data_IF_765997166682
#
_entry.id   IF_765997166682
#
_cell.length_a   1.000
_cell.length_b   1.000
_cell.length_c   1.000
_cell.angle_alpha   90.00
_cell.angle_beta   90.00
_cell.angle_gamma   90.00
#
_symmetry.space_group_name_H-M   'P 1'
#
loop_
_entity.id
_entity.type
_entity.pdbx_description
1 polymer ?
#
# COMPACT_ATOMS: atom_id res chain seq x y z
N UNK A 1 -63.60 -27.79 20.81
CA UNK A 1 -62.49 -26.89 22.24
C UNK A 1 -61.57 -27.65 22.27
N UNK A 2 -60.53 -26.72 21.39
CA UNK A 2 -58.84 -27.31 21.78
C UNK A 2 -58.39 -28.47 20.80
N UNK A 3 -57.99 -28.15 19.69
CA UNK A 3 -57.16 -28.78 18.90
C UNK A 3 -55.58 -28.38 19.08
N UNK A 4 -55.16 -29.49 19.32
CA UNK A 4 -53.68 -29.40 19.40
C UNK A 4 -52.58 -28.56 19.30
N UNK A 5 -51.65 -28.07 19.57
CA UNK A 5 -50.56 -27.32 19.53
C UNK A 5 -49.40 -28.12 18.65
N UNK A 6 -49.24 -28.33 17.80
CA UNK A 6 -47.87 -28.60 17.12
C UNK A 6 -47.28 -27.74 16.91
N UNK A 7 -46.04 -27.95 18.15
CA UNK A 7 -44.62 -26.98 18.11
C UNK A 7 -43.73 -27.56 16.69
N UNK A 8 -44.00 -26.69 15.57
CA UNK A 8 -42.87 -26.44 14.60
C UNK A 8 -41.87 -26.11 14.98
N UNK A 9 -41.16 -27.26 15.80
CA UNK A 9 -39.61 -26.78 15.81
C UNK A 9 -38.72 -26.78 14.54
N UNK A 10 -38.65 -25.81 13.84
CA UNK A 10 -38.45 -25.57 12.25
C UNK A 10 -36.38 -25.54 12.45
N UNK A 11 -35.64 -26.61 13.09
CA UNK A 11 -34.20 -27.24 12.19
C UNK A 11 -33.80 -26.57 11.69
N UNK A 12 -33.35 -25.10 12.02
CA UNK A 12 -32.74 -24.79 10.74
C UNK A 12 -32.17 -25.55 9.56
N UNK A 13 -32.08 -26.10 8.79
CA UNK A 13 -30.75 -26.82 8.04
C UNK A 13 -29.68 -25.75 7.79
N UNK A 14 -28.97 -26.73 7.99
CA UNK A 14 -27.07 -26.77 8.10
C UNK A 14 -26.76 -26.54 6.68
N UNK A 15 -27.22 -25.30 6.18
CA UNK A 15 -26.26 -25.21 4.94
C UNK A 15 -25.12 -25.27 5.19
N UNK A 16 -24.41 -26.31 4.57
CA UNK A 16 -23.16 -26.48 3.85
C UNK A 16 -23.19 -25.81 2.75
N UNK A 17 -22.35 -24.60 3.01
CA UNK A 17 -21.81 -23.63 1.85
C UNK A 17 -21.01 -24.51 0.61
N UNK A 18 -21.72 -25.24 0.09
CA UNK A 18 -21.30 -25.54 -1.52
C UNK A 18 -21.41 -24.42 -2.33
N UNK A 19 -20.63 -23.59 -2.28
CA UNK A 19 -20.14 -22.58 -3.06
C UNK A 19 -18.69 -21.99 -3.54
N UNK A 20 -18.21 -22.39 -4.61
CA UNK A 20 -17.18 -21.99 -4.94
C UNK A 20 -16.33 -21.20 -4.49
N UNK A 21 -15.25 -21.52 -4.28
CA UNK A 21 -14.13 -20.09 -3.97
C UNK A 21 -13.16 -20.27 -6.18
N UNK A 22 -14.06 -19.38 -6.73
CA UNK A 22 -13.95 -18.39 -7.62
C UNK A 22 -14.31 -16.72 -7.69
N UNK A 23 -12.81 -15.79 -7.51
CA UNK A 23 -11.71 -16.04 -7.23
C UNK A 23 -11.58 -15.23 -6.15
N UNK A 24 -10.43 -15.62 -5.51
CA UNK A 24 -8.71 -14.89 -5.22
C UNK A 24 -9.04 -13.77 -6.38
N UNK A 25 -9.26 -12.69 -6.50
CA UNK A 25 -8.40 -11.65 -7.54
C UNK A 25 -7.45 -11.63 -6.77
N UNK A 26 -6.11 -12.38 -7.57
CA UNK A 26 -4.96 -12.34 -7.43
C UNK A 26 -4.54 -10.95 -7.98
N UNK A 27 -3.45 -10.71 -7.33
CA UNK A 27 -2.59 -9.60 -7.90
C UNK A 27 -2.70 -8.77 -9.28
N UNK A 28 -2.46 -10.08 -10.04
CA UNK A 28 -2.75 -10.08 -11.14
C UNK A 28 -3.98 -9.72 -12.08
N UNK A 29 -5.50 -9.92 -11.29
CA UNK A 29 -6.22 -9.48 -11.92
C UNK A 29 -6.66 -7.97 -11.55
N UNK A 30 -5.78 -7.46 -11.00
CA UNK A 30 -5.97 -5.78 -9.91
C UNK A 30 -4.47 -5.16 -11.30
N UNK A 31 -4.00 -5.72 -12.12
CA UNK A 31 -2.82 -5.69 -12.99
C UNK A 31 -3.31 -4.96 -14.55
N UNK A 32 -2.80 -3.89 -14.88
CA UNK A 32 -3.51 -3.94 -16.45
C UNK A 32 -2.18 -5.02 -16.86
N UNK A 33 -2.91 -6.16 -17.65
CA UNK A 33 -2.62 -7.47 -18.31
C UNK A 33 -1.60 -6.84 -19.33
N UNK A 34 -0.81 -5.54 -19.67
CA UNK A 34 0.49 -5.60 -19.95
C UNK A 34 1.55 -4.99 -19.15
N UNK A 35 1.40 -4.49 -17.88
CA UNK A 35 2.14 -5.29 -17.10
C UNK A 35 2.46 -6.26 -16.59
N UNK A 36 2.04 -7.04 -16.33
CA UNK A 36 2.23 -9.17 -16.18
C UNK A 36 3.21 -9.42 -16.64
N UNK A 37 2.86 -8.84 -17.95
CA UNK A 37 3.97 -9.52 -19.42
C UNK A 37 5.16 -8.68 -18.94
N UNK A 38 5.69 -7.34 -18.59
CA UNK A 38 6.70 -6.56 -18.22
C UNK A 38 7.54 -7.36 -16.83
N UNK A 39 6.53 -8.30 -15.80
CA UNK A 39 7.21 -8.34 -15.24
C UNK A 39 7.90 -10.10 -15.19
N UNK A 40 7.44 -10.91 -16.24
CA UNK A 40 7.63 -12.21 -16.62
C UNK A 40 9.04 -12.13 -17.98
N UNK A 41 9.27 -10.98 -17.98
CA UNK A 41 10.35 -10.95 -19.15
C UNK A 41 11.65 -10.32 -18.32
N UNK A 42 11.60 -10.39 -16.76
CA UNK A 42 12.81 -10.02 -16.02
C UNK A 42 13.28 -11.10 -15.08
N UNK A 43 13.90 -12.11 -15.91
CA UNK A 43 15.31 -13.07 -15.55
C UNK A 43 14.90 -13.93 -14.64
N UNK A 44 14.39 -15.26 -14.97
CA UNK A 44 15.02 -16.54 -14.01
C UNK A 44 16.60 -17.02 -14.28
N UNK A 45 17.42 -17.29 -13.34
CA UNK A 45 18.74 -17.77 -13.31
C UNK A 45 18.30 -19.21 -13.68
N UNK A 46 19.58 -19.46 -14.32
CA UNK A 46 19.04 -20.69 -15.23
C UNK A 46 20.34 -21.68 -14.11
N UNK A 47 19.47 -22.63 -14.09
CA UNK A 47 20.63 -23.81 -12.94
C UNK A 47 21.49 -24.61 -14.18
N UNK A 48 22.36 -24.25 -14.27
CA UNK A 48 23.52 -25.45 -15.10
C UNK A 48 24.39 -24.86 -14.94
N UNK A 49 25.62 -25.01 -14.53
CA UNK A 49 26.66 -25.28 -14.03
C UNK A 49 27.66 -25.32 -12.36
N UNK A 50 28.48 -25.97 -12.20
CA UNK A 50 29.54 -26.07 -11.13
C UNK A 50 28.99 -27.63 -10.06
N UNK A 51 28.75 -28.82 -11.03
CA UNK A 51 28.93 -29.89 -10.14
C UNK A 51 30.81 -29.92 -9.60
N UNK A 52 31.18 -30.47 -8.55
CA UNK A 52 32.06 -30.75 -7.62
C UNK A 52 32.97 -30.51 -6.52
N UNK A 53 32.32 -31.64 -5.69
CA UNK A 53 33.08 -31.79 -3.85
C UNK A 53 34.50 -32.12 -4.07
N UNK A 54 35.19 -31.89 -3.13
CA UNK A 54 35.41 -32.22 -1.77
C UNK A 54 35.77 -31.31 -0.73
N UNK A 55 35.22 -31.71 0.34
CA UNK A 55 35.78 -31.79 1.95
C UNK A 55 36.72 -32.64 2.12
N UNK A 56 37.98 -31.88 2.78
CA UNK A 56 38.42 -32.98 4.36
C UNK A 56 38.63 -32.24 5.70
N UNK A 57 37.78 -32.26 6.73
CA UNK A 57 38.18 -33.18 7.61
C UNK A 57 38.16 -32.73 8.68
N UNK A 58 38.04 -33.29 9.90
CA UNK A 58 38.24 -33.14 11.66
C UNK A 58 39.55 -33.82 11.72
N UNK A 59 39.82 -32.84 13.07
CA UNK A 59 40.26 -33.30 13.85
C UNK A 59 40.19 -32.57 15.20
N UNK A 60 39.87 -33.31 16.67
CA UNK A 60 39.32 -32.67 18.01
C UNK A 60 40.87 -32.67 18.63
N UNK A 61 41.16 -31.68 19.57
CA UNK A 61 42.10 -31.90 20.62
C UNK A 61 41.36 -31.32 21.87
N UNK A 62 41.45 -31.77 23.46
CA UNK A 62 40.78 -31.24 24.60
C UNK A 62 42.06 -30.43 25.02
N UNK A 63 41.57 -30.09 26.42
CA UNK A 63 42.31 -29.56 27.79
C UNK A 63 42.39 -28.39 27.87
N UNK A 64 42.23 -27.66 28.76
CA UNK A 64 41.46 -27.87 29.91
C UNK A 64 41.25 -26.75 31.11
N UNK A 65 40.56 -26.50 32.39
CA UNK A 65 39.46 -25.47 32.96
C UNK A 65 40.84 -24.21 33.70
N UNK A 66 40.64 -23.43 33.68
CA UNK A 66 40.40 -22.42 34.88
C UNK A 66 38.90 -21.53 34.69
N UNK A 67 37.91 -21.69 35.69
CA UNK A 67 37.33 -20.69 36.15
C UNK A 67 37.62 -19.51 36.20
N UNK A 68 36.57 -18.30 35.96
CA UNK A 68 36.60 -16.97 36.42
C UNK A 68 35.20 -16.50 36.00
N UNK A 69 34.73 -16.71 37.36
CA UNK A 69 33.23 -16.39 37.22
C UNK A 69 33.83 -14.91 37.41
N UNK A 70 32.30 -13.58 37.31
CA UNK A 70 32.48 -12.15 37.01
C UNK A 70 32.76 -11.11 36.32
N UNK A 71 31.39 -11.07 35.41
CA UNK A 71 30.63 -10.60 35.87
C UNK A 71 29.29 -10.54 34.71
N UNK A 72 28.45 -11.66 35.28
CA UNK A 72 26.97 -11.41 34.72
C UNK A 72 26.47 -10.14 35.29
N UNK A 73 26.73 -8.62 35.53
CA UNK A 73 25.60 -8.26 35.73
C UNK A 73 24.58 -7.96 35.11
N UNK A 74 23.46 -8.99 35.95
CA UNK A 74 22.41 -8.75 35.49
C UNK A 74 21.14 -7.59 36.35
N UNK A 75 21.44 -6.27 35.82
CA UNK A 75 20.59 -5.16 36.37
C UNK A 75 19.57 -5.83 36.46
N UNK A 76 19.31 -5.59 37.79
CA UNK A 76 17.37 -6.39 38.49
C UNK A 76 16.35 -5.50 38.02
N UNK A 77 15.41 -5.65 37.50
CA UNK A 77 13.97 -5.46 37.21
C UNK A 77 13.83 -4.10 36.80
N UNK A 78 13.53 -3.68 36.02
CA UNK A 78 13.42 -2.18 35.49
C UNK A 78 11.84 -2.99 35.23
N UNK A 79 10.66 -2.10 36.15
CA UNK A 79 9.56 -2.49 36.06
C UNK A 79 9.25 -2.65 34.89
N UNK A 80 8.05 -4.15 34.62
CA UNK A 80 7.95 -4.62 33.68
C UNK A 80 6.79 -3.58 32.39
N UNK A 81 7.01 -2.36 32.51
CA UNK A 81 6.36 -1.29 32.01
C UNK A 81 7.12 -0.82 30.55
N UNK A 82 8.52 -0.88 30.65
CA UNK A 82 9.35 -0.35 29.74
C UNK A 82 10.45 -1.39 29.33
N UNK A 83 10.31 -2.10 27.88
CA UNK A 83 11.45 -3.21 27.25
C UNK A 83 12.58 -1.95 26.79
N UNK A 84 13.74 -2.08 27.05
CA UNK A 84 14.74 -1.44 26.44
C UNK A 84 15.00 -1.96 24.79
N UNK A 85 15.14 -1.06 23.67
CA UNK A 85 15.36 -1.73 22.31
C UNK A 85 15.93 -1.00 21.62
N UNK A 86 16.45 -1.73 20.78
CA UNK A 86 17.34 -0.98 19.63
C UNK A 86 17.09 -0.43 18.81
N UNK A 87 18.23 0.65 18.17
CA UNK A 87 17.89 1.37 17.27
C UNK A 87 17.43 0.31 15.83
N UNK A 88 18.15 -0.73 15.97
CA UNK A 88 17.28 -1.74 14.53
C UNK A 88 16.00 -2.38 15.15
N UNK A 89 16.05 -2.37 16.11
CA UNK A 89 14.68 -2.98 16.59
C UNK A 89 13.28 -2.05 16.11
N UNK A 90 13.88 -0.81 16.66
CA UNK A 90 12.96 0.33 16.31
C UNK A 90 12.37 0.55 14.88
N UNK A 91 13.82 0.44 13.96
CA UNK A 91 13.89 0.72 12.65
C UNK A 91 12.60 -0.69 12.57
N UNK A 92 13.14 -1.95 12.58
CA UNK A 92 12.45 -3.27 12.08
C UNK A 92 11.04 -2.86 12.02
N UNK A 93 9.77 -1.89 13.58
CA UNK A 93 8.76 -2.24 14.08
C UNK A 93 8.53 -0.91 12.84
N UNK A 94 9.17 0.17 13.24
CA UNK A 94 8.54 1.07 12.06
C UNK A 94 8.56 1.16 11.07
N UNK A 95 9.78 0.34 10.60
CA UNK A 95 9.07 -0.09 9.02
C UNK A 95 8.14 -1.37 8.51
N UNK A 96 7.79 -2.27 9.35
CA UNK A 96 6.46 -3.18 9.75
C UNK A 96 5.36 -2.60 9.52
N UNK A 97 5.21 -1.40 10.15
CA UNK A 97 3.93 -0.89 10.24
C UNK A 97 3.63 0.00 9.07
N UNK A 98 4.38 0.21 8.08
CA UNK A 98 4.44 0.80 6.86
C UNK A 98 3.32 0.01 5.68
N UNK A 99 2.49 1.26 5.19
CA UNK A 99 1.45 0.99 4.57
C UNK A 99 1.96 -0.18 3.27
N UNK A 100 1.52 -1.16 2.85
CA UNK A 100 1.67 -1.81 2.20
C UNK A 100 1.52 -1.39 0.79
N UNK A 101 0.51 -0.63 0.64
CA UNK A 101 0.28 0.24 -0.96
C UNK A 101 1.06 1.19 -1.18
N UNK A 102 1.78 1.98 -0.05
CA UNK A 102 2.53 2.97 -0.23
C UNK A 102 3.81 2.65 -0.21
N UNK A 103 4.23 1.24 -0.13
CA UNK A 103 5.52 0.58 0.15
C UNK A 103 5.32 0.34 -1.32
N UNK A 104 4.49 -0.29 -2.15
CA UNK A 104 4.22 -1.02 -3.28
C UNK A 104 4.42 0.26 -4.74
N UNK A 105 3.89 0.83 -4.04
CA UNK A 105 4.07 2.36 -5.21
C UNK A 105 5.08 3.23 -4.98
N UNK A 106 5.57 2.95 -3.97
CA UNK A 106 6.81 3.29 -4.15
C UNK A 106 8.04 2.52 -5.28
N UNK A 107 7.90 1.26 -4.65
CA UNK A 107 8.77 0.39 -5.41
C UNK A 107 9.02 0.96 -7.49
N UNK A 108 7.38 1.17 -7.50
CA UNK A 108 6.95 1.10 -8.94
C UNK A 108 7.68 2.63 -9.15
N UNK A 109 7.42 3.56 -8.72
CA UNK A 109 7.52 4.79 -9.11
C UNK A 109 9.27 5.31 -9.30
N UNK A 110 9.96 4.62 -8.15
CA UNK A 110 11.58 4.42 -8.04
C UNK A 110 11.90 3.25 -9.84
N UNK A 111 11.47 2.55 -9.83
CA UNK A 111 11.85 1.71 -10.95
C UNK A 111 11.46 2.34 -11.80
N UNK A 112 10.64 3.15 -12.26
CA UNK A 112 9.90 3.91 -13.20
C UNK A 112 11.58 5.29 -13.48
N UNK A 113 11.82 5.85 -12.58
CA UNK A 113 12.94 6.81 -12.23
C UNK A 113 14.32 6.12 -12.87
N UNK A 114 14.52 4.84 -12.09
CA UNK A 114 15.93 4.23 -12.43
C UNK A 114 15.86 3.92 -13.54
N UNK A 115 14.86 3.52 -14.40
CA UNK A 115 14.59 3.34 -15.89
C UNK A 115 15.27 4.90 -16.30
N UNK A 116 15.01 5.21 -16.27
CA UNK A 116 14.85 7.07 -16.98
C UNK A 116 16.36 7.56 -16.44
N UNK A 117 16.59 7.25 -15.88
CA UNK A 117 18.65 7.75 -14.82
C UNK A 117 19.08 6.84 -15.51
N UNK A 118 19.20 5.43 -16.28
CA UNK A 118 20.28 4.70 -16.89
C UNK A 118 19.65 5.23 -18.67
N UNK A 119 18.57 5.47 -18.91
CA UNK A 119 18.59 5.96 -20.42
C UNK A 119 19.71 7.62 -20.36
N UNK A 120 19.57 8.03 -19.21
CA UNK A 120 20.37 9.41 -19.41
C UNK A 120 22.21 8.86 -19.02
N UNK A 121 22.13 7.45 -18.95
CA UNK A 121 24.02 6.61 -18.64
C UNK A 121 24.04 7.24 -16.95
N UNK A 122 23.23 7.76 -16.51
CA UNK A 122 22.97 7.93 -14.70
C UNK A 122 22.81 5.86 -14.27
N UNK A 123 23.91 5.39 -13.75
CA UNK A 123 23.96 4.35 -13.24
C UNK A 123 24.16 4.16 -11.80
N UNK A 124 24.44 5.71 -11.31
CA UNK A 124 24.46 5.48 -9.83
C UNK A 124 23.24 5.11 -8.48
N UNK A 125 23.18 4.53 -7.69
CA UNK A 125 22.50 4.46 -7.06
C UNK A 125 21.83 6.06 -6.67
N UNK A 126 20.48 6.35 -6.62
CA UNK A 126 19.48 7.39 -6.20
C UNK A 126 20.25 8.05 -5.16
N UNK A 127 20.22 7.51 -4.09
CA UNK A 127 20.31 7.95 -2.97
C UNK A 127 22.23 8.65 -2.56
N UNK A 128 22.94 8.35 -3.75
CA UNK A 128 24.82 8.13 -4.37
C UNK A 128 24.55 9.65 -4.58
N UNK A 129 23.89 10.25 -5.53
CA UNK A 129 24.02 11.20 -6.68
C UNK A 129 23.66 12.46 -5.71
N UNK A 130 24.71 13.39 -5.55
CA UNK A 130 24.67 14.93 -4.73
C UNK A 130 23.52 15.13 -5.52
N UNK A 131 22.85 16.64 -5.03
CA UNK A 131 21.36 17.26 -4.68
C UNK A 131 21.64 17.63 -6.69
N UNK A 132 22.92 18.69 -6.24
CA UNK A 132 23.11 19.62 -7.33
C UNK A 132 22.95 18.56 -8.83
N UNK A 133 23.39 17.64 -8.82
CA UNK A 133 23.09 16.92 -9.86
C UNK A 133 21.62 16.10 -9.86
N UNK A 134 21.30 15.65 -8.99
CA UNK A 134 20.39 15.39 -8.87
C UNK A 134 18.89 15.96 -9.25
N UNK A 135 18.86 17.30 -8.61
CA UNK A 135 17.29 18.41 -8.85
C UNK A 135 17.40 18.17 -10.93
N UNK A 136 18.88 18.63 -11.62
CA UNK A 136 18.70 19.05 -12.78
C UNK A 136 17.78 17.54 -13.68
N UNK A 137 18.50 16.43 -12.73
CA UNK A 137 17.97 15.07 -13.30
C UNK A 137 16.25 14.62 -13.29
N UNK A 138 16.24 15.09 -12.20
CA UNK A 138 14.30 14.82 -11.31
C UNK A 138 13.53 15.85 -12.06
N UNK A 139 14.10 17.38 -12.53
CA UNK A 139 13.35 18.28 -12.94
C UNK A 139 13.43 17.78 -15.00
N UNK A 140 14.13 17.33 -15.41
CA UNK A 140 14.31 16.80 -16.84
C UNK A 140 13.19 15.64 -16.70
N UNK A 141 13.19 14.60 -15.71
CA UNK A 141 12.08 13.28 -15.54
C UNK A 141 10.76 13.89 -15.19
N UNK A 142 10.52 14.92 -14.29
CA UNK A 142 9.03 14.94 -14.46
C UNK A 142 8.40 16.21 -15.55
N UNK A 143 8.99 16.65 -16.23
CA UNK A 143 8.75 17.03 -17.63
C UNK A 143 8.63 16.43 -18.54
N UNK A 144 9.28 15.05 -18.69
CA UNK A 144 9.80 14.29 -20.15
C UNK A 144 8.61 13.09 -19.90
N UNK A 145 8.38 13.04 -18.11
CA UNK A 145 7.37 11.64 -17.78
C UNK A 145 5.97 11.14 -18.43
N UNK A 146 6.25 10.31 -19.45
CA UNK A 146 4.53 9.79 -20.11
C UNK A 146 4.46 8.75 -19.83
N UNK A 147 2.94 8.24 -19.94
CA UNK A 147 2.20 7.09 -19.71
C UNK A 147 3.03 5.99 -21.39
N UNK A 148 2.38 4.61 -20.80
CA UNK A 148 2.88 3.55 -21.89
C UNK A 148 2.36 4.37 -23.20
N UNK A 149 0.94 4.56 -23.25
CA UNK A 149 0.39 5.10 -24.55
C UNK A 149 0.62 6.41 -24.65
N UNK A 150 1.79 7.00 -24.23
CA UNK A 150 2.26 8.09 -24.63
C UNK A 150 1.53 9.73 -24.03
N UNK A 151 0.68 9.11 -23.41
CA UNK A 151 -0.49 10.18 -22.79
C UNK A 151 0.36 10.98 -21.44
N UNK A 152 -0.27 12.41 -21.25
CA UNK A 152 0.13 12.78 -20.20
C UNK A 152 -0.19 12.22 -18.89
N UNK A 153 0.79 12.10 -17.65
CA UNK A 153 0.07 12.17 -16.36
C UNK A 153 -1.12 13.05 -15.86
N UNK A 154 -2.35 12.87 -14.64
CA UNK A 154 -2.48 13.66 -13.82
C UNK A 154 -1.76 14.45 -12.94
N UNK A 155 -1.92 15.90 -12.85
CA UNK A 155 -1.32 17.07 -12.04
C UNK A 155 -1.13 16.11 -10.20
N UNK A 156 -2.17 15.29 -10.30
CA UNK A 156 -1.99 14.69 -8.53
C UNK A 156 -0.88 13.40 -8.60
N UNK A 157 -1.19 12.86 -10.15
CA UNK A 157 0.24 11.11 -9.62
C UNK A 157 1.69 12.22 -10.11
N UNK A 158 1.80 13.18 -10.35
CA UNK A 158 2.81 13.42 -10.34
C UNK A 158 3.65 13.94 -9.28
N UNK A 159 2.87 15.10 -8.39
CA UNK A 159 2.77 14.81 -7.20
C UNK A 159 3.03 13.76 -6.32
N UNK A 160 2.20 12.47 -6.36
CA UNK A 160 2.62 11.56 -5.46
C UNK A 160 3.99 10.77 -6.42
N UNK A 161 4.21 10.65 -6.98
CA UNK A 161 5.35 9.82 -7.87
C UNK A 161 6.90 11.05 -7.29
N UNK A 162 6.59 12.28 -7.16
CA UNK A 162 7.65 13.10 -6.63
C UNK A 162 7.45 12.31 -4.96
N UNK A 163 6.54 12.29 -4.03
CA UNK A 163 6.56 12.03 -2.72
C UNK A 163 7.23 10.51 -2.36
N UNK A 164 7.29 10.04 -3.74
CA UNK A 164 7.41 8.45 -3.59
C UNK A 164 9.20 8.43 -3.37
N UNK A 165 9.77 9.61 -4.81
CA UNK A 165 11.23 9.57 -4.60
C UNK A 165 12.00 10.00 -2.95
N UNK A 166 10.81 11.24 -2.58
CA UNK A 166 11.26 12.17 -1.46
C UNK A 166 10.83 10.87 0.16
N UNK A 167 10.22 10.09 0.01
CA UNK A 167 10.39 8.71 0.61
C UNK A 167 11.44 7.92 0.59
N UNK A 168 11.93 7.54 -0.69
CA UNK A 168 12.82 6.63 -0.93
C UNK A 168 14.54 7.63 -0.29
N UNK A 169 14.13 8.67 -0.45
CA UNK A 169 15.75 9.27 -0.18
C UNK A 169 15.74 9.79 1.87
N UNK A 170 14.84 9.81 2.21
CA UNK A 170 14.57 9.82 2.98
C UNK A 170 14.85 8.68 4.21
N UNK A 171 14.37 7.70 3.67
CA UNK A 171 14.89 6.18 4.43
C UNK A 171 16.02 5.79 4.01
N UNK A 172 17.18 6.49 3.04
CA UNK A 172 18.31 6.03 3.05
C UNK A 172 19.00 7.32 3.46
N UNK A 173 18.50 8.26 4.44
CA UNK A 173 19.22 9.23 5.40
C UNK A 173 19.80 10.10 4.64
N UNK A 174 19.43 10.88 3.07
CA UNK A 174 20.25 11.58 1.95
C UNK A 174 20.70 12.83 2.68
N UNK A 175 19.81 13.58 3.59
CA UNK A 175 20.26 14.69 4.40
C UNK A 175 19.37 15.88 3.46
N UNK A 176 18.78 15.54 2.28
CA UNK A 176 18.06 16.54 1.80
C UNK A 176 16.49 16.11 1.47
N UNK A 177 15.81 16.96 1.47
CA UNK A 177 14.15 16.56 0.89
C UNK A 177 13.79 17.62 -0.33
N UNK A 178 12.82 16.84 -1.43
CA UNK A 178 12.48 17.52 -1.87
C UNK A 178 10.77 17.97 -1.63
N UNK A 179 10.58 17.78 -0.85
CA UNK A 179 9.27 18.42 -0.09
C UNK A 179 9.09 19.69 0.91
N UNK A 180 10.07 18.88 1.59
CA UNK A 180 10.12 20.00 2.90
C UNK A 180 10.63 21.18 2.21
N UNK A 181 10.11 22.39 3.00
CA UNK A 181 10.20 23.51 3.62
C UNK A 181 10.09 23.91 4.92
N UNK A 182 11.51 23.62 5.12
CA UNK A 182 11.89 24.18 6.18
C UNK A 182 13.45 24.28 6.78
N UNK A 183 13.75 26.02 6.72
CA UNK A 183 15.52 26.33 6.72
C UNK A 183 16.08 26.06 5.59
N UNK A 184 17.37 26.86 5.13
CA UNK A 184 18.22 27.49 4.03
C UNK A 184 18.86 26.25 3.02
N UNK A 185 18.38 24.91 3.55
CA UNK A 185 18.47 23.94 2.77
C UNK A 185 17.61 23.91 1.35
N UNK A 186 16.93 25.11 0.98
CA UNK A 186 15.92 25.56 0.11
C UNK A 186 16.20 25.61 -1.30
N UNK A 187 17.59 24.83 -1.56
CA UNK A 187 18.24 25.36 -2.84
C UNK A 187 18.59 23.77 -3.72
N UNK A 188 18.56 22.64 -2.69
CA UNK A 188 18.98 21.61 -3.22
C UNK A 188 17.99 21.02 -4.38
N UNK A 189 16.63 20.87 -4.13
CA UNK A 189 16.02 20.76 -5.28
C UNK A 189 14.54 21.81 -5.70
N UNK A 190 15.25 23.19 -5.69
CA UNK A 190 14.92 24.09 -6.74
C UNK A 190 14.30 23.87 -7.70
N UNK A 191 14.59 23.20 -9.02
CA UNK A 191 14.46 23.14 -10.00
C UNK A 191 13.57 22.13 -10.30
N UNK A 192 13.31 21.20 -9.13
CA UNK A 192 12.61 20.46 -9.49
C UNK A 192 11.24 20.37 -8.83
N UNK A 193 10.98 21.20 -7.73
CA UNK A 193 10.16 21.83 -7.11
C UNK A 193 9.48 23.22 -8.38
N UNK A 194 10.20 23.79 -9.29
CA UNK A 194 10.06 24.51 -10.23
C UNK A 194 9.17 24.10 -11.10
N UNK A 195 10.06 23.34 -11.92
CA UNK A 195 9.31 22.12 -12.66
C UNK A 195 7.87 21.41 -12.75
N UNK A 196 8.08 20.77 -11.48
CA UNK A 196 6.43 20.22 -10.99
C UNK A 196 5.81 21.51 -11.31
N UNK A 197 5.72 22.88 -10.67
CA UNK A 197 4.70 23.09 -10.51
C UNK A 197 4.41 24.35 -11.76
N UNK A 198 5.36 24.22 -12.68
CA UNK A 198 5.23 24.35 -13.88
C UNK A 198 4.56 23.65 -14.74
N UNK A 199 5.01 22.32 -15.10
CA UNK A 199 4.19 20.70 -15.48
C UNK A 199 2.66 20.75 -14.83
N UNK A 200 2.47 21.03 -13.48
CA UNK A 200 1.29 21.09 -12.58
C UNK A 200 0.10 22.40 -13.42
N UNK A 201 0.85 23.70 -13.84
CA UNK A 201 0.30 24.77 -14.16
C UNK A 201 -0.54 24.33 -15.96
N UNK A 202 0.16 23.91 -16.78
CA UNK A 202 0.15 23.21 -17.66
C UNK A 202 -0.82 21.87 -18.38
N UNK A 203 -1.15 21.23 -17.21
CA UNK A 203 -1.69 20.28 -17.26
C UNK A 203 -3.13 20.42 -16.84
N UNK A 204 -3.27 21.88 -16.25
CA UNK A 204 -4.62 21.81 -15.13
C UNK A 204 -5.07 22.79 -16.72
N UNK A 205 -4.46 23.61 -17.57
CA UNK A 205 -4.25 24.49 -18.79
C UNK A 205 -5.17 23.16 -19.76
N UNK A 206 -4.56 22.23 -19.90
CA UNK A 206 -4.72 20.66 -20.73
C UNK A 206 -6.14 19.69 -20.07
N UNK A 207 -6.50 20.99 -18.95
CA UNK A 207 -8.20 20.07 -18.46
C UNK A 207 -7.60 18.72 -17.46
N UNK A 208 -5.97 18.12 -17.29
CA UNK A 208 -5.89 17.20 -16.68
C UNK A 208 -5.93 17.28 -15.27
N UNK A 209 -6.17 18.72 -14.58
CA UNK A 209 -6.36 18.88 -13.33
C UNK A 209 -7.99 18.88 -12.69
N UNK A 210 -8.93 18.99 -13.90
CA UNK A 210 -10.17 18.60 -13.25
C UNK A 210 -9.97 17.02 -13.29
N UNK A 211 -11.40 16.64 -11.88
CA UNK A 211 -11.70 15.44 -12.37
C UNK A 211 -13.35 15.15 -12.83
N UNK A 212 -13.11 14.98 -14.28
CA UNK A 212 -14.70 15.06 -15.25
C UNK A 212 -15.39 13.92 -14.73
N UNK A 213 -14.44 12.66 -14.12
CA UNK A 213 -15.41 11.65 -13.81
C UNK A 213 -15.33 11.76 -11.95
N UNK A 214 -15.13 12.86 -11.17
CA UNK A 214 -15.55 13.28 -10.24
C UNK A 214 -16.88 12.57 -9.76
N UNK A 215 -16.85 11.25 -8.95
CA UNK A 215 -18.08 10.86 -8.06
C UNK A 215 -18.97 11.89 -7.92
N UNK A 216 -20.22 11.58 -8.75
CA UNK A 216 -21.52 12.44 -8.11
C UNK A 216 -22.52 11.83 -7.04
N UNK A 217 -22.58 12.34 -5.94
CA UNK A 217 -23.88 11.98 -5.55
C UNK A 217 -24.77 11.36 -5.99
N UNK A 218 -25.05 10.16 -5.12
CA UNK A 218 -26.22 9.15 -6.21
C UNK A 218 -27.36 10.34 -5.50
N UNK A 219 -28.63 10.45 -6.64
CA UNK A 219 -29.65 11.22 -6.22
C UNK A 219 -30.70 10.54 -5.76
N UNK A 220 -31.89 10.99 -4.97
CA UNK A 220 -32.72 9.91 -4.43
C UNK A 220 -33.96 9.53 -5.95
N UNK A 221 -34.05 10.17 -7.18
CA UNK A 221 -34.39 9.54 -7.97
C UNK A 221 -33.48 8.16 -8.31
N UNK A 222 -32.06 8.17 -8.76
CA UNK A 222 -31.32 7.05 -9.08
C UNK A 222 -31.24 6.06 -7.57
N UNK A 223 -31.75 6.61 -6.39
CA UNK A 223 -32.00 5.68 -5.90
C UNK A 223 -33.14 4.63 -5.79
N UNK A 224 -34.58 5.50 -5.70
CA UNK A 224 -35.67 5.19 -6.10
C UNK A 224 -35.74 4.11 -7.31
N UNK A 225 -35.22 4.31 -8.39
CA UNK A 225 -34.87 3.07 -9.42
C UNK A 225 -34.28 2.01 -8.73
N UNK A 226 -33.52 1.82 -8.31
CA UNK A 226 -32.83 0.80 -7.77
C UNK A 226 -33.68 -0.18 -6.40
N UNK A 227 -34.26 0.50 -5.91
CA UNK A 227 -35.72 -0.15 -5.02
C UNK A 227 -36.91 -0.59 -6.47
N UNK A 228 -36.99 0.26 -6.97
CA UNK A 228 -37.95 -0.18 -8.43
C UNK A 228 -37.08 -1.55 -8.98
N UNK A 229 -36.28 -1.55 -9.28
CA UNK A 229 -35.48 -2.57 -9.99
C UNK A 229 -35.14 -3.64 -9.13
N UNK A 230 -35.82 -3.90 -7.47
CA UNK A 230 -35.36 -4.74 -6.43
C UNK A 230 -33.63 -5.06 -6.29
N UNK A 231 -32.47 -4.70 -7.10
CA UNK A 231 -31.29 -3.92 -6.83
C UNK A 231 -30.96 -3.80 -5.05
N UNK A 232 -31.96 -3.17 -4.77
CA UNK A 232 -32.13 -2.33 -3.25
C UNK A 232 -33.38 -2.93 -2.80
N UNK A 233 -33.92 -3.63 -1.09
CA UNK A 233 -35.31 -4.03 -1.23
C UNK A 233 -35.20 -5.12 -0.46
N UNK A 234 -36.31 -6.24 -0.02
CA UNK A 234 -35.69 -7.43 0.52
C UNK A 234 -36.55 -8.45 -0.16
N UNK A 235 -36.28 -8.04 -1.11
CA UNK A 235 -37.34 -9.51 -2.38
C UNK A 235 -36.29 -10.39 -2.75
N UNK A 236 -35.03 -10.34 -1.93
CA UNK A 236 -34.01 -11.73 -2.01
C UNK A 236 -33.01 -11.13 -1.11
N UNK A 237 -32.40 -12.24 -0.65
CA UNK A 237 -31.24 -12.32 0.61
C UNK A 237 -29.94 -11.01 -0.25
N UNK A 238 -29.60 -11.76 -1.39
CA UNK A 238 -28.53 -10.37 -2.04
C UNK A 238 -29.08 -8.74 -2.03
N UNK A 239 -30.20 -8.52 -2.47
CA UNK A 239 -31.01 -7.30 -2.51
C UNK A 239 -31.09 -6.79 -1.07
N UNK A 240 -31.39 -7.36 -0.37
CA UNK A 240 -31.23 -7.21 1.58
C UNK A 240 -30.00 -6.72 1.77
N UNK A 241 -28.69 -7.79 1.46
CA UNK A 241 -27.51 -7.08 1.60
C UNK A 241 -27.07 -6.49 0.94
N UNK A 242 -27.41 -5.48 -0.07
CA UNK A 242 -26.84 -4.97 -1.02
C UNK A 242 -27.36 -3.49 -0.11
N UNK A 243 -28.56 -3.57 0.15
CA UNK A 243 -29.48 -2.04 0.93
C UNK A 243 -28.87 -2.80 2.58
N UNK A 244 -28.29 -3.44 3.14
CA UNK A 244 -27.59 -2.89 4.15
C UNK A 244 -25.99 -2.41 4.16
N UNK A 245 -25.36 -2.98 2.86
CA UNK A 245 -24.01 -2.47 2.35
C UNK A 245 -24.60 -0.75 2.07
N UNK A 246 -25.49 -0.24 1.30
CA UNK A 246 -25.49 1.16 0.93
C UNK A 246 -25.76 2.05 1.93
N UNK A 247 -26.83 1.42 2.84
CA UNK A 247 -27.55 2.28 4.25
C UNK A 247 -26.67 2.44 5.30
N UNK A 248 -25.53 1.46 5.31
CA UNK A 248 -24.36 1.68 6.00
C UNK A 248 -23.44 2.55 4.95
N UNK A 249 -22.97 3.02 3.88
CA UNK A 249 -22.15 3.52 3.42
C UNK A 249 -22.98 5.08 3.19
N UNK A 250 -23.97 5.19 3.00
CA UNK A 250 -24.46 6.47 3.61
C UNK A 250 -24.73 7.32 4.74
N UNK A 251 -25.07 6.34 5.57
CA UNK A 251 -25.57 6.75 7.58
C UNK A 251 -24.32 6.67 8.12
N UNK A 252 -23.38 5.74 7.67
CA UNK A 252 -22.04 5.98 8.81
C UNK A 252 -21.02 5.98 8.13
N UNK A 253 -21.13 6.42 6.73
CA UNK A 253 -19.79 6.88 5.90
C UNK A 253 -18.35 5.91 5.74
N UNK A 254 -18.95 4.59 5.86
CA UNK A 254 -18.12 3.59 5.59
C UNK A 254 -17.62 3.46 3.85
N UNK A 255 -16.32 3.88 3.70
CA UNK A 255 -16.25 4.03 2.33
C UNK A 255 -14.82 2.91 1.97
N UNK A 256 -14.23 1.99 3.11
CA UNK A 256 -13.75 0.98 2.72
C UNK A 256 -13.90 -0.40 2.81
N UNK A 257 -13.73 -1.47 1.73
CA UNK A 257 -14.19 -2.80 1.85
C UNK A 257 -13.66 -3.34 3.47
N UNK A 258 -12.35 -2.83 3.67
CA UNK A 258 -11.93 -3.28 5.49
C UNK A 258 -13.22 -2.88 6.13
N UNK A 259 -13.80 -1.85 6.23
CA UNK A 259 -14.81 -1.00 7.01
C UNK A 259 -15.76 -1.78 7.28
N UNK A 260 -16.05 -2.36 5.58
CA UNK A 260 -17.58 -3.58 5.55
C UNK A 260 -17.22 -4.53 6.29
N UNK A 261 -15.84 -5.35 6.36
CA UNK A 261 -15.46 -6.74 6.64
C UNK A 261 -15.39 -6.36 7.85
N UNK A 262 -14.74 -5.88 8.73
CA UNK A 262 -14.52 -6.00 9.81
C UNK A 262 -15.73 -4.98 11.24
N UNK A 263 -16.55 -4.54 10.18
CA UNK A 263 -18.57 -4.26 11.14
C UNK A 263 -18.69 -5.90 12.00
N UNK A 264 -18.43 -5.35 13.40
CA UNK A 264 -19.21 -6.03 14.27
C UNK A 264 -20.44 -5.82 14.39
N UNK A 265 -21.32 -6.53 15.07
CA UNK A 265 -22.73 -6.10 16.11
C UNK A 265 -22.63 -4.76 16.64
N UNK A 266 -21.46 -5.24 18.07
CA UNK A 266 -20.91 -4.73 18.88
C UNK A 266 -20.94 -3.24 18.61
N UNK A 267 -19.87 -2.71 17.47
CA UNK A 267 -19.59 -1.76 16.87
C UNK A 267 -20.74 -1.15 16.22
N UNK A 268 -21.70 -1.93 15.12
CA UNK A 268 -22.72 -1.09 14.98
C UNK A 268 -23.87 -0.55 15.73
N UNK A 269 -23.92 -1.31 16.93
CA UNK A 269 -24.56 -0.77 18.31
C UNK A 269 -24.10 0.35 18.90
N UNK A 270 -22.91 0.68 18.82
CA UNK A 270 -21.89 1.37 19.65
C UNK A 270 -21.81 3.15 18.93
N UNK A 271 -22.13 2.82 17.05
CA UNK A 271 -22.10 3.54 16.21
C UNK A 271 -23.77 4.78 16.49
N UNK A 272 -24.96 3.31 15.93
CA UNK A 272 -26.50 3.75 16.19
C UNK A 272 -26.94 4.80 17.79
N UNK A 273 -26.26 4.13 18.43
CA UNK A 273 -26.39 4.76 19.77
C UNK A 273 -25.63 6.24 19.65
N UNK A 274 -24.95 6.56 19.31
CA UNK A 274 -24.27 8.03 18.63
C UNK A 274 -24.16 8.93 17.71
N UNK A 275 -25.48 8.33 16.94
CA UNK A 275 -26.38 9.11 15.96
C UNK A 275 -27.23 9.55 16.27
N UNK A 276 -28.26 9.04 16.82
CA UNK A 276 -29.56 9.42 17.50
C UNK A 276 -29.56 9.82 19.04
#
# INVERSE_FOLDING_TARGET
>A
MSSDSEENNMEMPQFRLIWSPYAELTEDDLMDKDLQDTLTQLDRPNEQDLTENPNPTNQVQEESHSENLVNASVNPHFDAQYMDMTEHDIEQFIDGQQNKNTLTKTVRDIALLNKFLKAKNENRELQTIPPVELDPLLANYLLTLRKKDGGEYEQSTLRSIVSSIDRKLKRHKYGHSIAGSTTYQDEAFRLTRESLKAKQKVLKQKGKGNKPLRSQPITDDKINILYERNVLGDSCPDSLLRTIWMNNCVHFGLRGVQEHYTLRFVTYVSHFSKCI
#
